data_IF_933611695439
#
_entry.id   IF_933611695439
#
_cell.length_a   1.000
_cell.length_b   1.000
_cell.length_c   1.000
_cell.angle_alpha   90.00
_cell.angle_beta   90.00
_cell.angle_gamma   90.00
#
_symmetry.space_group_name_H-M   'P 1'
#
loop_
_entity.id
_entity.type
_entity.pdbx_description
1 polymer ?
#
# COMPACT_ATOMS: atom_id res chain seq x y z
N UNK A 1 75.55 -5.33 -16.18
CA UNK A 1 74.08 -5.83 -16.10
C UNK A 1 73.25 -5.11 -15.26
N UNK A 2 72.42 -3.89 -15.01
CA UNK A 2 71.64 -3.62 -13.61
C UNK A 2 70.41 -4.51 -13.42
N UNK A 3 70.09 -4.74 -13.07
CA UNK A 3 69.05 -5.48 -12.39
C UNK A 3 67.88 -4.62 -11.80
N UNK A 4 66.99 -3.73 -12.52
CA UNK A 4 66.00 -2.62 -12.21
C UNK A 4 64.70 -3.37 -11.60
N UNK A 5 64.81 -3.79 -10.27
CA UNK A 5 63.30 -4.44 -9.29
C UNK A 5 61.78 -3.31 -9.49
N UNK A 6 61.79 -3.56 -10.74
CA UNK A 6 60.16 -3.15 -10.58
C UNK A 6 59.38 -3.69 -9.33
N UNK A 7 59.19 -2.84 -8.21
CA UNK A 7 58.28 -2.98 -7.20
C UNK A 7 57.09 -2.90 -7.35
N UNK A 8 55.93 -4.23 -7.57
CA UNK A 8 54.80 -3.29 -8.16
C UNK A 8 53.89 -3.53 -7.10
N UNK A 9 53.43 -2.18 -6.59
CA UNK A 9 52.80 -1.95 -5.41
C UNK A 9 51.09 -2.00 -5.76
N UNK A 10 50.28 -3.24 -5.25
CA UNK A 10 49.18 -4.03 -5.28
C UNK A 10 48.61 -2.89 -4.31
N UNK A 11 47.48 -1.93 -4.72
CA UNK A 11 46.56 -1.11 -4.15
C UNK A 11 45.83 -1.55 -3.67
N UNK A 12 45.40 -2.40 -2.47
CA UNK A 12 44.10 -3.08 -2.25
C UNK A 12 42.92 -2.19 -1.80
N UNK A 13 41.64 -1.56 -2.98
CA UNK A 13 41.16 -0.52 -2.73
C UNK A 13 39.79 -1.60 -1.97
N UNK A 14 39.96 -1.14 -0.66
CA UNK A 14 39.30 -2.15 0.14
C UNK A 14 37.61 -1.00 -0.32
N UNK A 15 36.26 -1.37 -0.82
CA UNK A 15 35.22 -1.08 -0.83
C UNK A 15 34.50 -1.09 0.08
N UNK A 16 34.85 -0.07 0.94
CA UNK A 16 33.49 0.18 1.67
C UNK A 16 31.57 -0.38 1.35
N UNK A 17 31.39 -1.69 1.47
CA UNK A 17 30.40 -2.22 0.89
C UNK A 17 28.98 -0.61 2.02
N UNK A 18 28.75 0.04 1.90
CA UNK A 18 27.59 1.05 2.72
C UNK A 18 26.19 -0.75 2.63
N UNK A 19 26.41 -0.96 4.04
CA UNK A 19 25.51 -1.67 4.49
C UNK A 19 24.05 -0.88 4.25
N UNK A 20 22.96 -0.75 3.52
CA UNK A 20 21.89 -0.51 3.42
C UNK A 20 21.25 -0.77 4.39
N UNK A 21 20.49 0.57 5.24
CA UNK A 21 20.52 0.88 6.49
C UNK A 21 19.16 0.04 6.69
N UNK A 22 19.22 -1.26 7.17
CA UNK A 22 18.29 -2.31 7.69
C UNK A 22 16.94 -1.21 8.36
N UNK A 23 15.67 -1.40 8.10
CA UNK A 23 14.32 -1.15 9.42
C UNK A 23 14.67 -1.16 10.49
N UNK A 24 15.23 -0.06 11.34
CA UNK A 24 15.31 -0.01 13.13
C UNK A 24 13.73 0.07 13.63
N UNK A 25 13.52 -0.78 13.82
CA UNK A 25 12.31 -0.10 14.93
C UNK A 25 12.72 -0.32 16.18
N UNK A 26 11.98 0.98 17.04
CA UNK A 26 12.20 0.80 18.35
C UNK A 26 11.12 1.50 19.29
N UNK A 27 10.98 0.86 20.56
CA UNK A 27 9.46 1.64 21.28
C UNK A 27 9.69 2.52 21.80
N UNK A 28 11.44 3.46 21.86
CA UNK A 28 11.60 4.32 22.16
C UNK A 28 10.27 4.94 21.97
N UNK A 29 9.99 6.31 22.93
CA UNK A 29 8.57 6.96 22.37
C UNK A 29 7.25 6.63 22.52
N UNK A 30 6.89 5.46 22.39
CA UNK A 30 5.88 5.08 22.40
C UNK A 30 4.97 5.57 23.47
N UNK A 31 3.48 6.02 22.88
CA UNK A 31 2.70 6.63 24.16
C UNK A 31 2.99 8.38 24.45
N UNK A 32 4.05 8.52 23.78
CA UNK A 32 4.17 10.06 24.05
C UNK A 32 4.44 10.63 22.39
N UNK A 33 5.64 10.27 21.92
CA UNK A 33 5.76 10.86 20.46
C UNK A 33 5.33 9.56 19.31
N UNK A 34 5.48 8.86 19.84
CA UNK A 34 5.08 7.28 18.79
C UNK A 34 3.50 6.52 18.99
N UNK A 35 2.63 6.53 18.28
CA UNK A 35 1.38 5.91 18.46
C UNK A 35 2.27 4.34 18.02
N UNK A 36 2.11 3.53 19.11
CA UNK A 36 2.28 2.18 18.77
C UNK A 36 1.29 1.05 19.30
N UNK A 37 1.14 0.11 18.86
CA UNK A 37 -0.03 -0.99 18.69
C UNK A 37 0.97 -2.14 17.88
N UNK A 38 0.71 -3.44 19.53
CA UNK A 38 1.74 -4.47 19.21
C UNK A 38 0.97 -5.70 19.37
N UNK A 39 1.33 -6.96 19.14
CA UNK A 39 1.06 -7.89 19.55
C UNK A 39 1.98 -8.79 19.41
N UNK A 40 2.12 -10.03 20.77
CA UNK A 40 1.56 -9.40 21.89
C UNK A 40 1.70 -8.22 22.37
N UNK A 41 0.94 -7.20 23.68
CA UNK A 41 1.56 -6.22 24.03
C UNK A 41 2.39 -6.40 24.83
N UNK A 42 3.42 -5.32 24.45
CA UNK A 42 4.64 -5.63 25.53
C UNK A 42 5.81 -5.94 24.62
N UNK A 43 5.29 -6.74 23.07
CA UNK A 43 6.65 -7.26 22.87
C UNK A 43 7.82 -6.35 21.87
N UNK A 44 8.92 -6.86 21.79
CA UNK A 44 9.67 -5.93 20.85
C UNK A 44 9.69 -5.88 19.66
N UNK A 45 9.47 -4.99 18.55
CA UNK A 45 9.07 -5.12 17.38
C UNK A 45 10.52 -6.01 16.26
N UNK A 46 11.73 -6.03 17.10
CA UNK A 46 12.90 -6.64 16.22
C UNK A 46 12.78 -8.25 16.85
N UNK A 47 12.17 -8.55 17.59
CA UNK A 47 12.39 -9.55 18.49
C UNK A 47 11.20 -11.08 18.89
N UNK A 48 10.06 -10.39 18.94
CA UNK A 48 8.70 -11.12 19.46
C UNK A 48 7.53 -10.42 19.10
N UNK A 49 7.51 -9.70 18.57
CA UNK A 49 6.46 -9.62 17.95
C UNK A 49 5.80 -10.32 16.85
N UNK A 50 4.38 -10.29 17.24
CA UNK A 50 4.06 -11.24 16.10
C UNK A 50 3.41 -10.27 14.84
N UNK A 51 3.04 -9.17 14.93
CA UNK A 51 2.70 -7.74 14.44
C UNK A 51 2.70 -6.37 15.15
N UNK A 52 2.94 -5.44 14.67
CA UNK A 52 2.65 -4.22 14.80
C UNK A 52 2.92 -2.66 14.07
N UNK A 53 2.71 -1.58 14.54
CA UNK A 53 2.49 -0.80 13.63
C UNK A 53 3.21 0.41 14.80
N UNK A 54 3.77 1.05 14.27
CA UNK A 54 3.96 2.45 14.76
C UNK A 54 3.52 3.67 13.80
N UNK A 55 3.36 4.66 14.38
CA UNK A 55 3.78 5.99 13.31
C UNK A 55 3.25 7.60 14.49
N UNK A 56 4.18 8.64 13.63
CA UNK A 56 4.53 9.26 13.80
C UNK A 56 4.24 10.80 13.30
N UNK A 57 4.47 11.56 13.16
CA UNK A 57 4.26 12.59 12.50
C UNK A 57 5.63 13.48 12.60
N UNK A 58 6.49 13.41 11.59
CA UNK A 58 8.09 14.10 10.97
C UNK A 58 8.33 14.89 10.11
N UNK A 59 7.33 15.47 9.69
CA UNK A 59 7.45 16.94 8.94
C UNK A 59 6.30 17.55 8.97
N UNK A 60 6.30 18.65 8.10
CA UNK A 60 4.83 19.08 7.53
C UNK A 60 4.24 18.35 6.33
N UNK A 61 2.83 17.60 6.93
CA UNK A 61 2.46 17.01 6.32
C UNK A 61 2.65 15.62 5.95
N UNK A 62 3.67 15.12 7.09
CA UNK A 62 4.48 14.06 6.91
C UNK A 62 3.88 13.01 8.12
N UNK A 63 3.49 11.91 7.67
CA UNK A 63 3.12 10.60 8.72
C UNK A 63 4.00 9.87 8.30
N UNK A 64 4.95 9.27 9.62
CA UNK A 64 6.19 8.07 8.88
C UNK A 64 5.03 7.38 9.65
N UNK A 65 5.13 5.89 9.03
CA UNK A 65 4.60 4.89 9.38
C UNK A 65 5.48 3.48 9.40
N UNK A 66 5.89 3.09 10.47
CA UNK A 66 6.80 1.57 10.49
C UNK A 66 5.79 0.09 11.26
N UNK A 67 5.90 -0.50 10.20
CA UNK A 67 4.92 -1.86 9.88
C UNK A 67 6.29 -3.03 10.58
N UNK A 68 5.38 -3.61 11.46
CA UNK A 68 5.96 -5.65 11.28
C UNK A 68 5.39 -5.99 11.61
N UNK A 69 5.72 -7.85 10.96
CA UNK A 69 4.93 -8.89 11.53
C UNK A 69 5.64 -10.11 10.93
N UNK A 70 5.62 -11.08 12.04
CA UNK A 70 6.10 -12.15 11.59
C UNK A 70 5.41 -13.14 10.45
N UNK A 71 6.86 -13.88 9.47
CA UNK A 71 6.09 -14.27 8.54
C UNK A 71 5.21 -15.49 8.54
N UNK A 72 4.77 -15.65 7.50
CA UNK A 72 3.64 -16.83 7.16
C UNK A 72 4.33 -18.07 7.31
N UNK A 73 4.08 -19.16 7.80
CA UNK A 73 4.46 -20.54 7.06
C UNK A 73 3.86 -21.53 6.87
N UNK A 74 3.65 -22.22 6.10
CA UNK A 74 4.47 -21.65 4.77
C UNK A 74 5.02 -20.60 3.80
N UNK A 75 5.91 -20.54 3.59
CA UNK A 75 6.27 -18.62 3.31
C UNK A 75 6.00 -18.22 1.69
N UNK A 76 4.72 -17.64 2.08
CA UNK A 76 3.99 -17.58 0.64
C UNK A 76 4.73 -16.73 -0.60
N UNK A 77 4.71 -17.01 -1.99
CA UNK A 77 5.74 -15.21 -3.31
C UNK A 77 6.09 -14.17 -2.13
N UNK A 78 4.62 -13.51 -2.43
CA UNK A 78 4.08 -12.29 -1.82
C UNK A 78 3.70 -12.44 -0.29
N UNK A 79 3.94 -11.51 0.42
CA UNK A 79 3.44 -11.22 1.41
C UNK A 79 3.02 -9.90 2.16
N UNK A 80 2.16 -9.69 3.08
CA UNK A 80 2.07 -8.20 3.17
C UNK A 80 1.86 -7.85 4.75
N UNK A 81 1.71 -6.69 5.19
CA UNK A 81 1.24 -6.09 6.46
C UNK A 81 0.84 -4.84 5.58
N UNK A 82 -0.35 -4.90 6.79
CA UNK A 82 -1.21 -3.43 6.80
C UNK A 82 -1.32 -2.84 7.81
N UNK A 83 -2.18 -1.64 7.74
CA UNK A 83 -2.57 -0.71 8.38
C UNK A 83 -3.70 0.11 7.97
N UNK A 84 -4.97 -0.29 8.68
CA UNK A 84 -6.29 0.39 8.25
C UNK A 84 -6.82 1.43 8.80
N UNK A 85 -7.67 2.40 8.72
CA UNK A 85 -7.97 3.77 9.38
C UNK A 85 -9.54 3.62 9.42
N UNK A 86 -9.81 2.89 10.45
CA UNK A 86 -11.27 3.05 10.44
C UNK A 86 -12.38 3.70 11.00
N UNK A 87 -13.15 4.44 10.98
CA UNK A 87 -14.17 4.79 11.92
C UNK A 87 -14.53 4.40 13.18
N UNK A 88 -14.65 2.51 13.07
CA UNK A 88 -15.05 1.86 13.97
C UNK A 88 -13.94 0.69 14.46
N UNK A 89 -14.02 -0.12 15.45
CA UNK A 89 -13.00 -0.90 15.77
C UNK A 89 -13.60 -2.05 14.91
N UNK A 90 -13.95 -2.31 13.75
CA UNK A 90 -13.90 -3.39 12.98
C UNK A 90 -13.86 -3.24 11.32
N UNK A 91 -13.34 -4.16 10.57
CA UNK A 91 -12.87 -4.35 9.08
C UNK A 91 -14.24 -4.00 8.69
N UNK A 92 -14.06 -2.71 7.30
CA UNK A 92 -15.63 -2.41 6.90
C UNK A 92 -15.63 -1.43 5.83
N UNK A 93 -15.39 -0.09 6.27
CA UNK A 93 -15.37 1.28 5.77
C UNK A 93 -13.97 1.99 5.96
N UNK A 94 -12.64 1.01 5.41
CA UNK A 94 -11.27 1.75 6.20
C UNK A 94 -10.42 2.21 4.92
N UNK A 95 -9.99 3.11 5.08
CA UNK A 95 -8.77 3.46 4.46
C UNK A 95 -7.91 2.77 4.59
N UNK A 96 -7.11 1.78 3.99
CA UNK A 96 -6.01 1.00 4.03
C UNK A 96 -4.64 0.95 3.72
N UNK A 97 -3.63 1.19 3.80
CA UNK A 97 -2.40 1.32 3.37
C UNK A 97 -1.58 -0.41 4.00
N UNK A 98 -1.37 -0.98 2.44
CA UNK A 98 -0.34 -2.00 2.33
C UNK A 98 1.05 -2.01 1.89
N UNK A 99 1.99 -2.99 2.73
CA UNK A 99 3.31 -3.17 2.60
C UNK A 99 3.48 -4.47 2.12
N UNK A 100 3.65 -4.72 0.37
CA UNK A 100 3.96 -5.94 -0.15
C UNK A 100 5.07 -6.27 0.21
N UNK A 101 6.11 -7.20 0.39
CA UNK A 101 7.01 -7.65 0.55
C UNK A 101 6.91 -9.31 -0.32
N UNK A 102 8.23 -9.15 -1.42
CA UNK A 102 8.79 -10.33 -2.17
C UNK A 102 9.39 -11.59 -1.07
N UNK A 103 8.97 -12.32 -0.93
CA UNK A 103 9.66 -13.41 0.01
C UNK A 103 9.92 -14.87 -0.51
N UNK A 104 10.05 -14.96 -2.10
CA UNK A 104 10.76 -15.87 -2.77
C UNK A 104 11.83 -15.94 -2.92
N UNK A 105 12.83 -15.01 -2.52
CA UNK A 105 14.45 -14.91 -2.61
C UNK A 105 15.17 -15.29 -3.57
N UNK A 106 15.44 -13.69 -4.19
CA UNK A 106 16.70 -13.38 -4.30
C UNK A 106 17.55 -12.59 -3.46
N UNK A 107 18.08 -13.17 -2.64
CA UNK A 107 18.71 -11.72 -1.64
C UNK A 107 19.51 -10.99 -2.34
N UNK A 108 18.51 -9.72 -2.19
CA UNK A 108 18.50 -8.81 -2.95
C UNK A 108 18.02 -7.61 -3.52
N UNK A 109 17.04 -8.60 -3.99
CA UNK A 109 15.52 -7.65 -4.79
C UNK A 109 14.27 -7.80 -4.04
N UNK A 110 13.91 -7.82 -2.32
CA UNK A 110 12.87 -7.54 -2.23
C UNK A 110 12.91 -6.02 -1.78
N UNK A 111 12.71 -5.39 -2.87
CA UNK A 111 12.10 -3.95 -3.02
C UNK A 111 10.62 -3.97 -2.48
N UNK A 112 10.08 -3.60 -0.83
CA UNK A 112 8.87 -3.41 -1.18
C UNK A 112 7.80 -2.50 -2.04
N UNK A 113 6.66 -2.93 -1.76
CA UNK A 113 5.58 -2.05 -2.45
C UNK A 113 4.76 -1.77 -1.64
N UNK A 114 4.49 -0.07 -1.68
CA UNK A 114 3.10 0.19 -0.61
C UNK A 114 1.93 0.68 -1.32
N UNK A 115 1.19 0.10 -1.42
CA UNK A 115 0.01 0.51 -1.99
C UNK A 115 -1.15 1.54 -1.03
N UNK A 116 -2.37 2.55 -1.47
CA UNK A 116 -3.51 2.60 -1.12
C UNK A 116 -4.30 1.81 -1.14
N UNK A 117 -5.54 1.05 -0.56
CA UNK A 117 -6.50 0.27 -0.70
C UNK A 117 -7.81 0.70 0.04
N UNK A 118 -9.08 0.16 -0.24
CA UNK A 118 -10.26 0.37 0.54
C UNK A 118 -10.85 -0.87 0.90
N UNK A 119 -11.08 -0.82 2.29
CA UNK A 119 -12.25 -2.00 2.55
C UNK A 119 -13.47 -1.22 2.32
N UNK A 120 -14.15 -3.07 1.84
CA UNK A 120 -16.02 -2.53 1.70
C UNK A 120 -16.56 -3.54 2.18
N UNK A 121 -17.03 -3.40 3.35
CA UNK A 121 -17.56 -4.79 4.18
C UNK A 121 -16.16 -5.44 4.58
N UNK A 122 -16.21 -6.87 4.60
CA UNK A 122 -14.79 -8.07 4.65
C UNK A 122 -13.98 -7.85 3.82
N UNK A 123 -14.19 -7.23 2.21
CA UNK A 123 -13.28 -7.54 0.91
C UNK A 123 -12.07 -6.40 0.96
N UNK A 124 -11.47 -6.36 0.50
CA UNK A 124 -10.17 -5.13 0.47
C UNK A 124 -10.30 -4.58 -1.36
N UNK A 125 -9.81 -3.64 -1.65
CA UNK A 125 -9.82 -3.39 -2.82
C UNK A 125 -8.55 -2.51 -3.25
N UNK A 126 -7.96 -2.45 -3.85
CA UNK A 126 -6.61 -1.78 -4.60
C UNK A 126 -7.01 -0.61 -4.70
N UNK A 127 -6.61 0.90 -4.16
CA UNK A 127 -6.92 2.25 -4.99
C UNK A 127 -5.86 2.45 -6.16
N UNK A 128 -6.27 2.50 -7.26
CA UNK A 128 -5.49 2.46 -8.62
C UNK A 128 -4.75 4.14 -8.52
N UNK A 129 -3.47 4.06 -8.20
CA UNK A 129 -3.07 5.16 -8.30
C UNK A 129 -1.43 5.40 -9.46
N UNK A 130 -1.49 5.98 -10.52
CA UNK A 130 -0.53 6.39 -10.99
C UNK A 130 1.26 6.53 -10.90
N UNK A 131 1.86 6.76 -11.46
CA UNK A 131 3.31 7.37 -10.63
C UNK A 131 3.12 8.24 -9.83
N UNK A 132 3.12 9.60 -10.36
CA UNK A 132 3.00 10.65 -9.83
C UNK A 132 1.84 11.17 -8.91
N UNK A 133 1.10 10.36 -8.86
CA UNK A 133 -0.19 10.29 -7.33
C UNK A 133 0.84 9.19 -6.41
N UNK A 134 1.54 8.54 -6.84
CA UNK A 134 1.91 7.28 -5.73
C UNK A 134 3.15 7.91 -5.30
N UNK A 135 4.09 8.97 -5.91
CA UNK A 135 4.98 9.76 -5.11
C UNK A 135 4.72 11.08 -4.48
N UNK A 136 3.33 11.16 -4.68
CA UNK A 136 3.05 12.28 -3.63
C UNK A 136 2.73 11.92 -2.84
N UNK A 137 1.95 10.77 -2.76
CA UNK A 137 1.14 10.34 -1.61
C UNK A 137 2.59 9.34 -0.24
N UNK A 138 2.95 8.70 -1.33
CA UNK A 138 4.37 7.81 -0.36
C UNK A 138 5.88 8.73 -0.77
N UNK A 139 6.64 8.43 -0.33
CA UNK A 139 8.25 8.67 0.30
C UNK A 139 8.94 7.93 0.99
N UNK A 140 9.92 7.93 1.07
CA UNK A 140 11.15 7.24 2.39
C UNK A 140 10.24 5.94 2.18
N UNK A 141 10.32 4.88 1.44
CA UNK A 141 9.85 3.76 1.58
C UNK A 141 10.65 2.42 1.56
N UNK A 142 11.13 1.72 2.80
CA UNK A 142 11.98 0.57 2.84
C UNK A 142 11.29 -0.63 3.11
N UNK A 143 11.92 -1.67 3.47
CA UNK A 143 11.16 -2.90 3.49
C UNK A 143 12.63 -3.90 3.54
N UNK A 144 12.06 -5.31 4.48
CA UNK A 144 12.98 -5.75 4.22
C UNK A 144 12.54 -7.51 5.05
N UNK A 145 13.13 -8.32 4.57
CA UNK A 145 12.33 -9.89 5.42
C UNK A 145 13.67 -10.20 6.01
N UNK A 146 13.83 -9.93 7.55
CA UNK A 146 15.37 -10.70 8.35
C UNK A 146 14.87 -11.48 9.55
N UNK A 147 15.14 -12.55 9.75
CA UNK A 147 15.06 -13.36 10.74
C UNK A 147 13.57 -14.10 10.66
N UNK A 148 13.32 -13.88 9.28
CA UNK A 148 11.52 -14.34 9.42
C UNK A 148 10.51 -13.70 9.82
N UNK A 149 10.77 -12.09 9.99
CA UNK A 149 9.84 -10.86 10.07
C UNK A 149 10.36 -10.04 8.77
N UNK A 150 8.58 -9.54 8.30
CA UNK A 150 8.66 -8.46 7.63
C UNK A 150 8.60 -7.38 8.15
N UNK A 151 9.52 -6.23 7.86
CA UNK A 151 9.35 -4.95 8.39
C UNK A 151 9.16 -4.26 7.01
N UNK A 152 8.43 -3.11 7.31
CA UNK A 152 8.20 -2.04 6.46
C UNK A 152 8.20 -0.43 7.01
N UNK A 153 8.66 0.28 6.43
CA UNK A 153 8.63 1.52 6.73
C UNK A 153 8.37 2.47 5.65
N UNK A 154 7.56 3.70 5.54
CA UNK A 154 7.07 4.70 4.36
C UNK A 154 6.66 5.74 5.11
N UNK A 155 6.49 6.85 4.55
CA UNK A 155 6.36 8.14 4.90
C UNK A 155 5.24 8.77 3.54
N UNK A 156 4.19 9.22 4.41
CA UNK A 156 2.65 8.93 3.68
C UNK A 156 2.08 10.69 3.92
N UNK A 157 1.60 11.56 3.05
CA UNK A 157 1.19 12.52 3.74
C UNK A 157 -0.25 12.63 4.75
N UNK A 158 -0.40 13.04 5.29
CA UNK A 158 -1.24 13.18 6.90
C UNK A 158 -2.87 13.89 5.76
N UNK A 159 -2.21 15.34 4.97
CA UNK A 159 -3.34 15.45 4.13
C UNK A 159 -3.23 15.24 2.61
N UNK A 160 -3.29 14.07 1.72
CA UNK A 160 -3.40 14.04 0.11
C UNK A 160 -3.38 14.97 -0.31
N UNK A 161 -2.38 15.43 -1.40
CA UNK A 161 -2.49 16.09 -2.40
C UNK A 161 -2.28 15.64 -3.46
N UNK A 162 -3.35 14.59 -3.92
CA UNK A 162 -4.04 13.77 -4.93
C UNK A 162 -5.37 13.62 -4.79
N UNK A 163 -6.21 13.08 -6.09
CA UNK A 163 -7.33 13.01 -6.03
C UNK A 163 -7.91 11.88 -4.35
N UNK A 164 -8.92 11.81 -4.25
CA UNK A 164 -9.85 11.33 -2.67
C UNK A 164 -9.80 9.62 -3.82
N UNK A 165 -9.94 10.04 -5.35
CA UNK A 165 -10.49 8.46 -5.68
C UNK A 165 -11.70 8.38 -5.64
N UNK A 166 -12.88 8.95 -5.23
CA UNK A 166 -13.95 8.53 -4.56
C UNK A 166 -14.12 8.72 -3.30
N UNK A 167 -13.47 9.24 -2.45
CA UNK A 167 -13.55 8.88 -1.16
C UNK A 167 -12.76 7.90 -0.62
N UNK A 168 -11.81 7.05 -0.90
CA UNK A 168 -11.35 5.98 -1.15
C UNK A 168 -10.09 6.40 -0.04
N UNK A 169 -9.42 7.47 -0.60
CA UNK A 169 -8.05 8.05 -0.12
C UNK A 169 -8.19 9.11 1.06
N UNK A 170 -8.33 8.54 2.48
CA UNK A 170 -8.99 9.07 3.58
C UNK A 170 -7.66 10.45 3.69
N UNK A 171 -7.92 11.86 4.47
CA UNK A 171 -6.70 12.41 5.61
C UNK A 171 -6.69 11.61 6.93
N UNK A 172 -5.93 11.73 7.41
CA UNK A 172 -4.91 11.39 8.36
C UNK A 172 -4.98 12.57 9.53
N UNK A 173 -5.80 13.49 9.61
CA UNK A 173 -6.25 14.20 10.57
C UNK A 173 -7.42 14.14 11.53
N UNK A 174 -8.19 13.24 11.33
CA UNK A 174 -9.27 13.01 12.00
C UNK A 174 -8.74 11.55 13.17
N UNK A 175 -9.64 11.03 13.65
CA UNK A 175 -9.71 9.87 14.65
C UNK A 175 -9.82 8.69 14.20
N UNK A 176 -9.15 8.03 13.92
CA UNK A 176 -9.70 6.18 13.61
C UNK A 176 -9.20 5.43 14.53
N UNK A 177 -10.11 4.59 14.58
CA UNK A 177 -9.29 3.08 15.06
C UNK A 177 -8.41 2.72 14.05
N UNK A 178 -7.38 2.26 14.60
CA UNK A 178 -5.83 1.57 13.59
C UNK A 178 -5.99 0.17 13.75
N UNK A 179 -6.08 -0.35 12.56
CA UNK A 179 -6.48 -1.90 12.40
C UNK A 179 -5.35 -2.31 11.72
N UNK A 180 -4.39 -3.16 12.34
CA UNK A 180 -3.55 -4.03 11.63
C UNK A 180 -3.26 -5.40 11.49
N UNK A 181 -3.14 -6.09 10.46
CA UNK A 181 -3.09 -7.02 9.87
C UNK A 181 -2.15 -7.57 8.85
N UNK A 182 -1.95 -8.88 8.67
CA UNK A 182 -0.79 -9.42 7.62
C UNK A 182 -1.05 -10.90 7.16
N UNK A 183 -0.86 -11.10 5.80
CA UNK A 183 -1.20 -12.14 4.73
C UNK A 183 -0.32 -12.12 3.83
N UNK A 184 -0.73 -13.54 3.04
CA UNK A 184 -0.49 -13.69 1.65
C UNK A 184 -0.56 -12.65 0.57
N UNK A 185 0.05 -11.96 -0.47
CA UNK A 185 -0.41 -10.82 -1.54
C UNK A 185 -0.44 -12.36 -2.97
N UNK A 186 -0.89 -11.76 -4.00
CA UNK A 186 -0.91 -11.56 -5.10
C UNK A 186 -0.52 -10.24 -5.64
N UNK A 187 -0.04 -10.03 -6.76
CA UNK A 187 0.01 -8.60 -7.60
C UNK A 187 -0.42 -7.72 -7.44
N UNK A 188 -1.66 -8.31 -7.83
CA UNK A 188 -3.12 -7.22 -7.87
C UNK A 188 -3.76 -6.87 -6.74
N UNK A 189 -3.76 -8.09 -5.47
CA UNK A 189 -4.58 -8.30 -4.24
C UNK A 189 -3.77 -8.83 -3.42
N UNK A 190 -4.74 -8.38 -1.76
CA UNK A 190 -3.89 -9.44 -0.93
C UNK A 190 -5.47 -10.39 -0.41
N UNK A 191 -4.43 -11.03 -0.18
CA UNK A 191 -5.49 -12.45 0.65
C UNK A 191 -6.08 -12.30 2.10
N UNK A 192 -7.39 -12.83 2.41
CA UNK A 192 -7.91 -12.55 3.45
C UNK A 192 -6.84 -13.13 4.48
N UNK A 193 -6.13 -12.25 5.35
CA UNK A 193 -5.66 -12.80 6.80
C UNK A 193 -6.60 -13.35 7.91
N UNK A 194 -5.83 -13.77 8.72
CA UNK A 194 -6.38 -14.88 9.77
C UNK A 194 -7.39 -14.91 9.84
N UNK A 195 -8.36 -15.27 10.14
CA UNK A 195 -9.65 -15.28 10.60
C UNK A 195 -9.96 -15.77 12.10
N UNK A 196 -9.33 -16.31 12.61
CA UNK A 196 -9.48 -17.35 13.88
C UNK A 196 -9.10 -16.29 14.99
N UNK A 197 -10.08 -16.45 15.84
CA UNK A 197 -10.12 -15.41 17.06
C UNK A 197 -8.82 -15.56 18.06
N UNK A 198 -8.51 -17.30 17.99
CA UNK A 198 -7.34 -17.54 18.62
C UNK A 198 -6.06 -17.33 18.31
N UNK A 199 -5.81 -17.16 16.97
CA UNK A 199 -4.72 -17.24 16.23
C UNK A 199 -3.80 -15.84 16.44
N UNK A 200 -2.37 -16.49 16.99
CA UNK A 200 -1.21 -15.79 16.53
C UNK A 200 -1.65 -14.21 15.86
N UNK A 201 -1.88 -14.74 14.09
CA UNK A 201 -1.91 -14.18 13.45
C UNK A 201 -3.25 -13.46 13.03
N UNK A 202 -4.51 -13.53 14.09
CA UNK A 202 -5.53 -12.81 14.09
C UNK A 202 -5.19 -10.96 14.29
N UNK A 203 -6.15 -10.46 13.42
CA UNK A 203 -5.97 -8.55 13.52
C UNK A 203 -5.91 -8.05 14.80
N UNK A 204 -4.97 -7.12 14.98
CA UNK A 204 -5.47 -6.39 16.20
C UNK A 204 -6.16 -4.96 15.44
N UNK A 205 -6.69 -4.33 16.68
CA UNK A 205 -7.33 -2.99 16.60
C UNK A 205 -7.22 -2.53 18.04
N UNK A 206 -6.62 -1.10 17.91
CA UNK A 206 -6.60 0.30 18.77
C UNK A 206 -7.66 0.01 20.03
N UNK A 207 -7.04 -0.08 20.85
CA UNK A 207 -8.34 0.10 21.95
C UNK A 207 -9.18 1.56 22.04
N UNK A 208 -8.79 2.58 21.41
CA UNK A 208 -9.56 3.73 21.21
C UNK A 208 -9.12 4.45 20.28
N UNK A 209 -9.77 5.20 19.14
CA UNK A 209 -9.35 5.87 18.19
C UNK A 209 -8.42 7.09 18.62
N UNK A 210 -7.19 7.42 17.68
CA UNK A 210 -6.30 7.73 17.03
C UNK A 210 -6.25 8.65 16.16
N UNK A 211 -5.97 10.24 16.71
CA UNK A 211 -6.06 11.11 15.51
C UNK A 211 -4.43 11.09 15.19
N UNK A 212 -4.10 10.42 13.90
CA UNK A 212 -2.79 10.29 13.30
C UNK A 212 -1.75 11.90 13.59
N UNK A 213 -2.52 12.51 13.09
CA UNK A 213 -1.55 13.99 13.02
C UNK A 213 -1.32 15.00 14.29
N UNK A 214 -1.78 14.10 15.65
CA UNK A 214 -1.44 14.65 17.14
C UNK A 214 -0.20 13.78 17.32
N UNK A 215 0.44 12.88 16.36
CA UNK A 215 1.04 12.35 17.28
C UNK A 215 2.60 12.37 16.58
N UNK A 216 2.72 12.65 17.94
CA UNK A 216 4.74 13.24 17.39
C UNK A 216 5.00 14.65 18.45
N UNK A 217 6.29 15.24 18.56
CA UNK A 217 6.58 16.51 18.24
C UNK A 217 6.40 17.79 17.60
N UNK A 218 6.71 16.81 16.04
CA UNK A 218 6.10 18.10 15.32
C UNK A 218 4.78 18.38 14.83
N UNK A 219 4.34 19.89 14.71
CA UNK A 219 3.43 20.19 14.36
C UNK A 219 2.82 20.00 12.69
N UNK A 220 1.98 19.68 12.53
CA UNK A 220 1.11 19.78 11.42
C UNK A 220 1.02 20.93 10.67
N UNK A 221 1.97 21.25 9.92
CA UNK A 221 1.39 22.30 8.82
C UNK A 221 -0.07 21.97 8.08
N UNK A 222 -1.03 22.55 7.68
CA UNK A 222 -1.77 21.98 6.82
C UNK A 222 -1.23 22.96 5.66
N UNK A 223 -1.16 21.98 4.49
CA UNK A 223 -0.90 21.88 3.17
C UNK A 223 -1.88 23.09 2.45
N UNK A 224 -1.25 23.63 1.15
CA UNK A 224 -2.66 24.49 0.20
C UNK A 224 -3.72 23.38 0.25
N UNK A 225 -4.89 23.64 0.47
CA UNK A 225 -6.32 22.53 -0.16
C UNK A 225 -5.27 22.36 -1.94
N UNK A 226 -5.96 20.97 -2.08
CA UNK A 226 -5.84 20.01 -3.19
C UNK A 226 -7.13 20.56 -3.80
N UNK A 227 -6.51 21.18 -4.98
CA UNK A 227 -8.19 21.32 -6.10
C UNK A 227 -7.86 20.33 -7.49
N UNK A 228 -8.96 19.36 -6.83
CA UNK A 228 -9.48 18.56 -7.74
C UNK A 228 -9.54 18.93 -9.39
N UNK A 229 -8.59 18.86 -10.05
CA UNK A 229 -8.83 19.50 -11.68
C UNK A 229 -10.33 18.45 -12.31
N UNK A 230 -11.17 19.39 -12.54
CA UNK A 230 -12.55 19.18 -13.09
C UNK A 230 -12.29 19.40 -14.50
N UNK A 231 -12.35 17.48 -14.80
CA UNK A 231 -12.55 17.96 -16.35
C UNK A 231 -13.54 18.54 -17.08
N UNK A 232 -13.77 19.57 -17.06
CA UNK A 232 -14.59 20.14 -17.98
C UNK A 232 -14.57 20.56 -19.83
N UNK A 233 -14.55 19.89 -20.16
CA UNK A 233 -14.75 19.91 -21.64
C UNK A 233 -16.04 19.25 -22.02
N UNK A 234 -16.91 19.95 -22.10
CA UNK A 234 -18.41 20.38 -22.94
C UNK A 234 -18.27 21.32 -23.16
N UNK A 235 -18.53 21.68 -24.58
CA UNK A 235 -19.00 23.25 -24.98
C UNK A 235 -20.56 23.56 -24.90
N UNK A 236 -20.46 24.19 -23.82
CA UNK A 236 -22.09 25.12 -24.05
C UNK A 236 -22.56 25.60 -25.31
N UNK A 237 -23.73 24.78 -26.32
CA UNK A 237 -23.87 25.88 -27.23
C UNK A 237 -25.08 26.44 -26.21
N UNK A 238 -25.18 27.31 -26.21
CA UNK A 238 -26.16 28.60 -25.80
C UNK A 238 -27.10 28.35 -27.35
N UNK A 239 -28.32 27.77 -27.09
CA UNK A 239 -29.30 27.66 -27.76
C UNK A 239 -30.43 28.53 -27.03
N UNK A 240 -31.01 29.91 -27.11
CA UNK A 240 -32.24 30.11 -26.75
C UNK A 240 -33.54 29.80 -26.77
N UNK A 241 -34.63 29.53 -25.67
CA UNK A 241 -35.79 29.46 -25.42
C UNK A 241 -36.48 30.24 -26.71
N UNK A 242 -37.78 29.82 -27.24
CA UNK A 242 -38.91 29.96 -27.16
C UNK A 242 -39.91 29.23 -27.48
N UNK A 243 -40.78 29.45 -26.85
CA UNK A 243 -42.26 29.03 -27.11
C UNK A 243 -43.18 28.51 -27.97
N UNK A 244 -43.98 27.08 -28.29
CA UNK A 244 -45.66 27.68 -28.32
C UNK A 244 -45.59 26.17 -28.57
N UNK A 245 -47.17 25.46 -27.87
CA UNK A 245 -48.42 24.82 -27.98
C UNK A 245 -48.56 24.36 -29.13
N UNK A 246 -48.84 22.97 -28.83
CA UNK A 246 -50.58 22.17 -29.53
C UNK A 246 -50.64 20.68 -29.83
N UNK A 247 -51.17 19.93 -28.50
CA UNK A 247 -52.15 18.84 -28.71
C UNK A 247 -51.84 17.46 -29.38
N UNK A 248 -52.09 16.43 -28.91
CA UNK A 248 -52.94 15.26 -29.44
C UNK A 248 -51.86 14.13 -29.75
N UNK A 249 -52.66 13.08 -29.03
CA UNK A 249 -52.47 11.11 -29.06
C UNK A 249 -52.89 10.83 -30.28
N UNK A 250 -52.69 9.33 -30.12
CA UNK A 250 -52.06 8.41 -29.80
C UNK A 250 -51.45 7.44 -30.62
N UNK A 251 -51.18 6.34 -29.58
CA UNK A 251 -50.42 4.45 -30.46
C UNK A 251 -49.87 4.45 -31.87
N UNK A 252 -48.83 3.48 -31.70
CA UNK A 252 -48.93 2.69 -32.35
C UNK A 252 -47.43 1.41 -31.88
N UNK A 253 -47.73 0.13 -31.21
CA UNK A 253 -46.95 -0.81 -31.04
C UNK A 253 -46.31 -0.89 -32.43
N UNK A 254 -44.58 -1.58 -32.85
CA UNK A 254 -44.51 -2.83 -33.09
C UNK A 254 -43.12 -3.38 -32.40
N UNK A 255 -43.23 -4.41 -32.32
CA UNK A 255 -42.53 -5.34 -32.05
C UNK A 255 -41.46 -5.91 -33.13
N UNK A 256 -40.02 -6.28 -32.65
CA UNK A 256 -39.31 -7.25 -33.31
C UNK A 256 -37.64 -7.81 -32.36
N UNK A 257 -38.23 -8.83 -32.67
CA UNK A 257 -37.01 -9.92 -32.06
C UNK A 257 -36.70 -10.08 -33.10
N UNK A 258 -35.04 -10.78 -32.88
CA UNK A 258 -34.50 -11.58 -33.48
C UNK A 258 -33.04 -11.26 -33.36
N UNK A 259 -31.69 -12.19 -32.82
CA UNK A 259 -31.65 -13.34 -32.60
C UNK A 259 -30.19 -13.81 -33.00
N UNK A 260 -29.20 -14.45 -32.34
CA UNK A 260 -28.20 -15.33 -32.88
C UNK A 260 -27.37 -15.06 -33.76
N UNK A 261 -25.73 -14.94 -33.27
CA UNK A 261 -25.08 -15.71 -33.80
C UNK A 261 -23.70 -15.99 -33.04
N UNK A 262 -23.33 -16.80 -32.22
CA UNK A 262 -21.86 -16.95 -31.66
C UNK A 262 -20.96 -17.53 -33.11
N UNK A 263 -19.73 -17.21 -32.76
CA UNK A 263 -18.97 -17.86 -33.49
C UNK A 263 -17.22 -18.01 -32.75
N UNK A 264 -17.20 -19.15 -32.67
CA UNK A 264 -16.01 -19.79 -32.12
C UNK A 264 -14.97 -20.20 -32.92
N UNK A 265 -13.40 -19.95 -32.73
CA UNK A 265 -12.84 -20.32 -33.71
C UNK A 265 -11.49 -20.19 -32.46
N UNK A 266 -11.15 -22.01 -32.74
CA UNK A 266 -10.20 -22.71 -32.20
C UNK A 266 -8.77 -23.46 -33.37
N UNK A 267 -7.54 -22.43 -33.07
CA UNK A 267 -6.60 -23.01 -33.60
C UNK A 267 -5.42 -22.84 -32.68
N UNK A 268 -4.53 -23.78 -31.91
CA UNK A 268 -3.49 -24.31 -31.28
C UNK A 268 -2.00 -24.08 -32.07
N UNK A 269 -1.55 -23.22 -31.96
CA UNK A 269 0.37 -23.61 -31.99
C UNK A 269 1.03 -23.95 -31.01
N UNK A 270 1.60 -25.12 -30.75
CA UNK A 270 2.66 -25.75 -29.76
C UNK A 270 4.23 -25.41 -30.29
N UNK A 271 5.33 -24.46 -29.53
CA UNK A 271 6.43 -24.55 -29.78
C UNK A 271 7.22 -23.88 -28.70
N UNK A 272 7.81 -24.36 -27.32
CA UNK A 272 8.42 -23.58 -26.87
C UNK A 272 8.77 -24.71 -25.49
N UNK A 273 9.55 -25.76 -25.82
CA UNK A 273 10.16 -26.65 -24.89
C UNK A 273 11.42 -27.29 -25.58
N UNK A 274 12.51 -27.09 -24.76
CA UNK A 274 13.77 -27.41 -25.53
C UNK A 274 14.54 -26.26 -25.79
N UNK A 275 15.55 -26.00 -25.27
CA UNK A 275 16.89 -26.04 -25.19
C UNK A 275 17.51 -24.69 -23.45
N UNK A 276 17.97 -26.04 -22.84
CA UNK A 276 18.96 -25.58 -21.59
C UNK A 276 18.95 -26.81 -21.11
N UNK A 277 19.89 -28.03 -21.79
CA UNK A 277 21.29 -28.46 -21.23
C UNK A 277 22.73 -28.25 -22.09
N UNK A 278 23.69 -28.20 -20.82
CA UNK A 278 25.24 -27.83 -21.73
C UNK A 278 25.26 -26.30 -21.70
N UNK A 279 25.56 -26.08 -20.45
CA UNK A 279 27.18 -25.30 -20.25
C UNK A 279 27.21 -24.75 -18.43
#
# INVERSE_FOLDING_TARGET
MKYCRIVLVVVASIGFITADSAVKLSRDGCGETKACLFKPPGCDPNLDCTMGAMFTVVGPNQLKVQLVAQSLIPTPPLQYIAIGFSKDATMGDDYVNECILNTAGNLGESAPEVFTSYNKGKSNDRTYLNETEHNILFNDIKGEIVNGRLTCEFTQQIIPQISSKGNRILPLNEKYYILIATGSAQPDEVNVHDTSLSSHFFPIVSARPINPSLIGEATYDLPKPFVEESTSNEPQTTVSEDNTVTEKAPVQNVSSQNSFNIIVSFISIISYFIFKIAY
#
